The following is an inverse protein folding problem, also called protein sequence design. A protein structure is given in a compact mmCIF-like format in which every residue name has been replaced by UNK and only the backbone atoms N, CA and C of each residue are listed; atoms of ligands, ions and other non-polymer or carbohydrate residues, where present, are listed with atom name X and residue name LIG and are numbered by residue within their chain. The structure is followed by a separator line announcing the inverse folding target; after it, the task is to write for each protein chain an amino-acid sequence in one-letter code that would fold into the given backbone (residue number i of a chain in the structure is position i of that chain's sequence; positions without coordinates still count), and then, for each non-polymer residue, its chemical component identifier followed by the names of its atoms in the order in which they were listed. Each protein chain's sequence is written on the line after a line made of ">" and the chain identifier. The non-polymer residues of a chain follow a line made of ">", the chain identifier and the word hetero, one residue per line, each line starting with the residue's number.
data_IF_489067755410
#
_entry.id   IF_489067755410
#
_cell.length_a   1.000
_cell.length_b   1.000
_cell.length_c   1.000
_cell.angle_alpha   90.00
_cell.angle_beta   90.00
_cell.angle_gamma   90.00
#
_symmetry.space_group_name_H-M   'P 1'
#
loop_
_entity.id
_entity.type
_entity.pdbx_description
1 polymer ?
#
# COMPACT_ATOMS: atom_id res chain seq x y z
N UNK A 1 -2.11 -19.42 -5.19
CA UNK A 1 -2.11 -20.02 -3.45
C UNK A 1 -2.53 -18.44 -3.24
N UNK A 2 -4.30 -19.00 -2.45
CA UNK A 2 -4.87 -17.44 -2.36
C UNK A 2 -4.59 -17.06 -0.56
N UNK A 3 -4.96 -15.93 -0.68
CA UNK A 3 -4.38 -15.54 0.95
C UNK A 3 -5.70 -15.75 1.56
N UNK A 4 -5.21 -17.08 2.49
CA UNK A 4 -6.24 -17.44 3.48
C UNK A 4 -5.97 -16.81 5.00
N UNK A 5 -5.05 -16.15 4.70
CA UNK A 5 -4.74 -14.62 6.24
C UNK A 5 -5.41 -14.19 6.28
N UNK A 6 -6.45 -13.72 5.44
CA UNK A 6 -7.26 -12.67 5.58
C UNK A 6 -8.67 -13.27 6.26
N UNK A 7 -9.07 -14.56 5.32
CA UNK A 7 -9.96 -15.09 6.22
C UNK A 7 -9.79 -15.75 7.35
N UNK A 8 -8.93 -15.89 8.05
CA UNK A 8 -9.10 -16.14 9.33
C UNK A 8 -9.13 -15.29 10.30
N UNK A 9 -8.13 -14.04 10.06
CA UNK A 9 -8.43 -12.65 10.96
C UNK A 9 -10.00 -12.28 10.63
N UNK A 10 -10.26 -11.66 9.67
CA UNK A 10 -11.65 -10.95 9.15
C UNK A 10 -12.80 -11.96 9.57
N UNK A 11 -12.68 -13.20 9.33
CA UNK A 11 -14.15 -14.44 9.15
C UNK A 11 -14.81 -14.30 10.62
N UNK A 12 -14.16 -13.96 12.14
CA UNK A 12 -14.92 -14.41 13.13
C UNK A 12 -15.18 -12.98 13.48
N UNK A 13 -14.63 -11.76 12.83
CA UNK A 13 -14.64 -10.38 13.56
C UNK A 13 -16.23 -9.89 12.64
N UNK A 14 -16.55 -10.17 11.22
CA UNK A 14 -17.59 -10.16 10.68
C UNK A 14 -18.81 -11.21 11.02
N UNK A 15 -18.79 -12.31 11.71
CA UNK A 15 -19.92 -12.90 13.01
C UNK A 15 -20.07 -12.17 13.61
N UNK A 16 -18.75 -11.51 14.85
CA UNK A 16 -19.34 -11.02 15.77
C UNK A 16 -19.67 -9.84 15.21
N UNK A 17 -19.95 -8.75 14.29
CA UNK A 17 -20.39 -7.76 13.55
C UNK A 17 -21.85 -8.28 13.44
N UNK A 18 -22.50 -8.98 12.71
CA UNK A 18 -23.76 -9.96 12.28
C UNK A 18 -24.44 -9.65 13.76
N UNK A 19 -24.07 -10.15 14.33
CA UNK A 19 -24.57 -10.74 15.93
C UNK A 19 -24.47 -9.21 16.48
N UNK A 20 -24.46 -8.03 16.77
CA UNK A 20 -24.14 -6.95 17.04
C UNK A 20 -23.07 -7.23 18.27
N UNK A 21 -22.66 -8.24 18.48
CA UNK A 21 -21.48 -8.80 19.61
C UNK A 21 -19.83 -8.16 19.51
N UNK A 22 -19.84 -7.44 18.01
CA UNK A 22 -18.50 -6.28 17.85
C UNK A 22 -17.75 -5.77 19.19
N UNK A 23 -16.95 -6.18 20.71
CA UNK A 23 -16.65 -5.65 21.23
C UNK A 23 -15.09 -5.41 20.10
N UNK A 24 -14.83 -4.40 19.72
CA UNK A 24 -13.54 -4.26 19.21
C UNK A 24 -12.59 -3.42 20.36
N UNK A 25 -11.91 -4.98 20.96
CA UNK A 25 -11.13 -4.32 22.14
C UNK A 25 -10.05 -2.98 21.30
N UNK A 26 -10.13 -1.71 21.30
CA UNK A 26 -9.22 -1.13 20.17
C UNK A 26 -7.91 -0.62 20.96
N UNK A 27 -6.54 -1.37 20.32
CA UNK A 27 -5.33 -1.00 20.72
C UNK A 27 -5.07 0.25 19.87
N UNK A 28 -5.03 1.55 20.26
CA UNK A 28 -4.62 2.70 19.69
C UNK A 28 -2.80 2.38 18.96
N UNK A 29 -2.26 1.93 19.34
CA UNK A 29 -0.88 1.64 18.99
C UNK A 29 -1.51 0.79 17.38
N UNK A 30 -1.96 -0.16 17.76
CA UNK A 30 -2.67 -0.68 15.81
C UNK A 30 -3.18 0.26 15.12
N UNK A 31 -3.51 1.41 15.90
CA UNK A 31 -4.24 2.15 14.54
C UNK A 31 -3.14 3.55 13.98
N UNK A 32 -2.47 3.48 14.83
CA UNK A 32 -1.09 4.37 14.44
C UNK A 32 -0.29 3.37 13.42
N UNK A 33 -0.36 2.25 14.06
CA UNK A 33 1.00 1.31 13.10
C UNK A 33 0.27 1.14 11.72
N UNK A 34 -0.84 0.78 11.64
CA UNK A 34 -1.89 0.46 10.50
C UNK A 34 -1.97 1.88 9.82
N UNK A 35 -2.05 3.09 9.84
CA UNK A 35 -1.84 4.53 9.20
C UNK A 35 -0.46 4.69 8.30
N UNK A 36 0.54 4.17 9.22
CA UNK A 36 1.99 4.22 8.92
C UNK A 36 1.97 3.54 7.70
N UNK A 37 1.61 2.21 8.19
CA UNK A 37 1.90 0.83 7.07
C UNK A 37 1.01 1.49 5.77
N UNK A 38 -0.31 1.53 6.00
CA UNK A 38 -0.76 2.04 4.89
C UNK A 38 -0.37 2.99 3.76
N UNK A 39 0.01 4.48 4.62
CA UNK A 39 1.13 5.61 3.60
C UNK A 39 2.04 5.00 3.25
N UNK A 40 2.88 3.93 3.64
CA UNK A 40 4.22 3.41 3.37
C UNK A 40 3.66 2.72 2.14
N UNK A 41 2.76 1.45 2.21
CA UNK A 41 2.49 0.97 0.84
C UNK A 41 2.00 1.84 -0.05
N UNK A 42 1.27 2.88 0.05
CA UNK A 42 0.76 3.90 -1.13
C UNK A 42 1.53 4.15 -1.98
N UNK A 43 2.73 4.81 -0.81
CA UNK A 43 4.25 5.74 -1.27
C UNK A 43 5.29 4.69 -2.45
N UNK A 44 4.89 3.57 -2.15
CA UNK A 44 5.66 2.34 -2.21
C UNK A 44 4.89 2.54 -3.78
N UNK A 45 3.44 1.66 -3.99
CA UNK A 45 2.42 1.86 -5.14
C UNK A 45 3.04 2.76 -6.12
N UNK A 46 3.36 4.21 -5.83
CA UNK A 46 3.33 5.49 -6.56
C UNK A 46 4.81 5.53 -6.97
N UNK A 47 5.50 5.13 -6.23
CA UNK A 47 7.18 4.89 -6.64
C UNK A 47 7.11 3.87 -7.80
N UNK A 48 6.58 2.58 -7.53
CA UNK A 48 6.65 1.51 -8.41
C UNK A 48 6.18 2.30 -10.05
N UNK A 49 4.96 2.96 -9.99
CA UNK A 49 4.01 3.28 -11.06
C UNK A 49 4.80 4.31 -11.93
N UNK A 50 6.15 5.41 -10.88
CA UNK A 50 6.26 6.45 -11.54
C UNK A 50 7.31 5.62 -12.66
N UNK A 51 8.58 4.17 -11.70
CA UNK A 51 9.61 3.59 -12.63
C UNK A 51 8.64 3.11 -14.13
N UNK A 52 7.44 2.56 -13.67
CA UNK A 52 6.59 1.88 -14.82
C UNK A 52 6.39 3.17 -16.00
N UNK A 53 6.53 4.39 -15.98
CA UNK A 53 6.60 5.65 -16.69
C UNK A 53 7.76 5.81 -17.27
N UNK A 54 8.41 6.16 -16.44
CA UNK A 54 9.99 6.35 -16.87
C UNK A 54 10.51 5.03 -17.81
N UNK A 55 10.20 3.65 -17.43
CA UNK A 55 10.69 3.00 -19.15
C UNK A 55 9.86 3.10 -19.79
N UNK A 56 8.57 3.19 -19.92
CA UNK A 56 7.41 3.68 -21.19
C UNK A 56 7.90 4.76 -21.88
N UNK A 57 7.98 6.09 -20.74
CA UNK A 57 8.70 7.02 -21.58
C UNK A 57 9.99 7.38 -22.44
N UNK A 58 11.36 5.74 -21.88
CA UNK A 58 12.37 5.36 -22.73
C UNK A 58 11.93 5.43 -23.96
N UNK A 59 13.05 6.74 -24.67
CA UNK A 59 12.54 6.81 -26.16
C UNK A 59 13.12 5.83 -27.31
N UNK A 60 14.13 5.34 -26.88
CA UNK A 60 15.05 3.99 -27.10
C UNK A 60 15.78 2.86 -26.17
N UNK A 61 15.49 1.84 -26.51
CA UNK A 61 15.85 0.73 -25.77
C UNK A 61 17.37 0.25 -26.56
N UNK A 62 17.64 1.08 -27.61
CA UNK A 62 19.05 0.10 -28.38
C UNK A 62 19.11 -0.91 -28.57
N UNK A 63 17.76 -1.88 -28.60
CA UNK A 63 17.37 -3.19 -29.04
C UNK A 63 17.38 -2.89 -30.41
N UNK A 64 17.41 -2.26 -31.34
CA UNK A 64 17.30 -2.47 -32.79
C UNK A 64 15.56 -1.97 -32.93
N UNK A 65 14.85 -1.47 -32.09
CA UNK A 65 13.37 -1.00 -32.28
C UNK A 65 13.26 0.02 -33.40
N UNK A 66 14.31 0.61 -34.07
CA UNK A 66 13.90 1.68 -34.62
C UNK A 66 14.68 1.30 -36.25
N UNK A 67 14.99 0.23 -36.47
CA UNK A 67 15.26 -1.14 -37.56
C UNK A 67 14.07 -1.51 -37.85
N UNK A 68 14.00 -1.08 -39.05
CA UNK A 68 12.58 -1.88 -40.04
C UNK A 68 12.67 -3.57 -40.55
N UNK A 69 13.86 -4.06 -40.40
CA UNK A 69 14.40 -5.06 -40.83
C UNK A 69 14.21 -5.78 -39.48
N UNK A 70 14.38 -5.42 -38.10
CA UNK A 70 14.08 -6.36 -36.86
C UNK A 70 13.02 -5.56 -36.09
N UNK A 71 11.77 -6.24 -36.77
CA UNK A 71 10.61 -6.29 -36.45
C UNK A 71 10.35 -6.95 -34.77
N UNK A 72 11.19 -8.12 -34.88
CA UNK A 72 11.01 -8.50 -33.45
C UNK A 72 11.15 -7.76 -31.87
N UNK A 73 12.78 -6.61 -32.42
CA UNK A 73 12.43 -5.67 -31.40
C UNK A 73 11.46 -4.99 -31.54
N UNK A 74 10.97 -4.32 -32.13
CA UNK A 74 10.01 -3.72 -32.22
C UNK A 74 8.63 -3.91 -31.83
N UNK A 75 8.75 -5.14 -31.68
CA UNK A 75 7.51 -5.69 -31.19
C UNK A 75 7.68 -6.32 -29.55
N UNK A 76 8.53 -6.23 -29.23
CA UNK A 76 9.38 -6.74 -28.06
C UNK A 76 8.57 -5.27 -26.91
N UNK A 77 9.45 -3.73 -27.49
CA UNK A 77 9.73 -2.73 -27.26
C UNK A 77 8.09 -2.38 -27.10
N UNK A 78 7.36 -2.97 -27.99
CA UNK A 78 5.75 -2.41 -27.53
C UNK A 78 5.12 -3.11 -26.61
N UNK A 79 5.39 -4.37 -26.65
CA UNK A 79 4.64 -5.19 -25.55
C UNK A 79 4.67 -5.39 -23.99
N UNK A 80 6.21 -4.74 -24.24
CA UNK A 80 6.76 -3.95 -22.57
C UNK A 80 5.65 -2.80 -22.39
N UNK A 81 6.14 -1.81 -23.31
CA UNK A 81 5.39 -0.48 -23.11
C UNK A 81 3.75 -0.59 -22.73
N UNK A 82 2.86 -1.50 -23.65
CA UNK A 82 1.87 -1.62 -23.23
C UNK A 82 1.12 -2.82 -21.76
N UNK A 83 2.17 -3.31 -21.53
CA UNK A 83 1.95 -3.98 -20.39
C UNK A 83 2.59 -2.85 -19.00
N UNK A 84 3.21 -1.91 -19.21
CA UNK A 84 3.52 -0.79 -18.50
C UNK A 84 2.33 -0.03 -17.69
N UNK A 85 1.61 0.67 -19.20
CA UNK A 85 0.67 1.66 -19.00
C UNK A 85 -0.06 1.49 -19.69
N UNK A 86 -0.44 0.86 -21.31
CA UNK A 86 -0.64 1.26 -22.65
C UNK A 86 -2.06 0.36 -22.67
N UNK A 87 -2.38 -1.05 -21.78
CA UNK A 87 -3.50 -2.09 -21.95
C UNK A 87 -4.50 -2.04 -20.72
N UNK A 88 -5.59 -2.92 -21.03
CA UNK A 88 -6.40 -3.03 -19.61
C UNK A 88 -6.27 -3.88 -19.37
N UNK A 89 -4.92 -4.23 -19.00
CA UNK A 89 -4.74 -4.75 -17.33
C UNK A 89 -3.08 -4.77 -17.43
N UNK A 90 -2.46 -3.47 -17.66
CA UNK A 90 -1.55 -3.10 -17.22
C UNK A 90 -0.37 -2.79 -15.63
N UNK A 91 0.06 -2.97 -15.43
CA UNK A 91 0.95 -2.62 -14.18
C UNK A 91 0.41 -1.11 -13.49
N UNK A 92 0.30 -0.44 -14.16
CA UNK A 92 -0.21 0.79 -13.94
C UNK A 92 -1.68 0.44 -13.30
N UNK A 93 -2.76 0.26 -14.09
CA UNK A 93 -3.75 -0.29 -13.74
C UNK A 93 -4.32 -0.96 -12.62
N UNK A 94 -3.35 -2.07 -12.81
CA UNK A 94 -3.71 -3.10 -11.24
C UNK A 94 -2.70 -1.95 -10.34
N UNK A 95 -1.82 -1.71 -10.04
CA UNK A 95 -1.38 -0.61 -9.47
C UNK A 95 -2.54 0.29 -8.49
N UNK A 96 -2.82 0.98 -9.27
CA UNK A 96 -3.79 1.92 -9.05
C UNK A 96 -4.99 1.49 -8.19
N UNK A 97 -5.67 0.18 -8.66
CA UNK A 97 -6.66 -0.60 -8.03
C UNK A 97 -6.35 -0.76 -6.82
N UNK A 98 -4.77 -1.08 -6.27
CA UNK A 98 -4.29 -1.69 -5.10
C UNK A 98 -3.70 -0.24 -4.42
N UNK A 99 -3.66 0.99 -4.87
CA UNK A 99 -3.49 2.07 -3.93
C UNK A 99 -5.19 2.42 -3.44
N UNK A 100 -6.09 2.47 -4.72
CA UNK A 100 -7.47 2.87 -4.35
C UNK A 100 -7.86 1.67 -2.94
N UNK A 101 -7.59 0.71 -2.80
CA UNK A 101 -8.22 -0.36 -1.84
C UNK A 101 -7.21 -0.15 -0.65
N UNK A 102 -6.02 0.25 -0.97
CA UNK A 102 -5.22 0.69 0.21
C UNK A 102 -5.66 2.20 1.13
N UNK A 103 -6.12 2.92 0.05
CA UNK A 103 -6.63 4.36 0.58
C UNK A 103 -8.37 4.46 1.18
N UNK A 104 -8.88 3.14 0.65
CA UNK A 104 -10.18 3.18 1.14
C UNK A 104 -10.72 2.44 2.85
N UNK A 105 -9.27 1.28 2.69
CA UNK A 105 -9.27 0.68 4.20
C UNK A 105 -8.71 1.78 4.71
N UNK A 106 -7.62 2.30 4.96
CA UNK A 106 -6.90 3.27 5.67
C UNK A 106 -8.19 4.35 5.98
N UNK A 107 -8.79 4.90 4.91
CA UNK A 107 -10.01 6.00 5.22
C UNK A 107 -10.98 5.35 6.52
N UNK A 108 -11.38 4.03 6.10
CA UNK A 108 -12.21 3.40 6.99
C UNK A 108 -11.35 3.26 8.70
N UNK A 109 -10.53 2.79 8.46
CA UNK A 109 -9.98 2.96 9.87
C UNK A 109 -10.24 4.73 10.44
N UNK A 110 -9.15 5.55 9.83
CA UNK A 110 -9.48 6.39 10.46
C UNK A 110 -10.79 7.33 10.83
N UNK A 111 -12.11 6.95 9.76
CA UNK A 111 -13.07 7.28 10.81
C UNK A 111 -13.52 6.41 11.68
N UNK A 112 -13.37 5.25 12.02
CA UNK A 112 -13.50 4.28 13.20
C UNK A 112 -12.78 5.24 14.02
N UNK A 113 -11.05 5.26 13.99
CA UNK A 113 -10.42 6.17 14.97
C UNK A 113 -11.24 7.49 15.82
N UNK A 114 -11.52 7.93 14.45
CA UNK A 114 -12.09 9.59 14.95
C UNK A 114 -13.58 9.91 16.10
N UNK A 115 -14.11 8.22 15.31
CA UNK A 115 -15.76 7.84 16.48
C UNK A 115 -14.98 7.75 17.55
N UNK A 116 -14.20 6.91 17.70
CA UNK A 116 -13.48 6.36 19.31
C UNK A 116 -13.11 7.62 19.79
N UNK A 117 -11.98 8.53 19.35
CA UNK A 117 -11.63 9.92 19.87
C UNK A 117 -13.13 10.81 20.54
N UNK A 118 -13.97 10.19 19.77
CA UNK A 118 -14.91 11.43 20.50
C UNK A 118 -15.74 10.72 21.68
N UNK A 119 -16.54 9.40 21.75
CA UNK A 119 -16.85 8.73 22.53
C UNK A 119 -16.11 7.87 23.51
N UNK A 120 -14.88 7.74 23.51
CA UNK A 120 -13.91 7.89 24.50
C UNK A 120 -12.94 8.09 24.71
N UNK A 121 -12.66 9.17 26.06
CA UNK A 121 -11.65 9.51 26.51
C UNK A 121 -10.43 9.07 26.98
N UNK A 122 -10.33 7.97 27.36
CA UNK A 122 -9.49 6.71 27.55
C UNK A 122 -8.46 6.64 26.29
N UNK A 123 -8.76 6.01 25.56
CA UNK A 123 -8.91 5.66 24.12
C UNK A 123 -7.82 6.95 23.06
N UNK A 124 -8.61 8.17 23.60
CA UNK A 124 -7.98 9.63 23.08
C UNK A 124 -7.10 10.20 23.66
N UNK A 125 -6.95 9.34 24.99
CA UNK A 125 -5.95 10.29 25.57
C UNK A 125 -4.49 9.42 25.06
N UNK A 126 -4.72 7.99 24.97
CA UNK A 126 -3.59 6.95 24.73
C UNK A 126 -3.04 7.05 23.49
N UNK A 127 -3.74 7.43 22.44
CA UNK A 127 -3.53 7.46 21.03
C UNK A 127 -3.18 8.62 21.03
N UNK A 128 -3.09 10.06 21.40
CA UNK A 128 -2.63 11.04 21.40
C UNK A 128 -1.34 11.10 21.99
N UNK A 129 -0.77 10.37 23.00
CA UNK A 129 0.49 9.63 23.77
C UNK A 129 1.38 9.39 22.47
N UNK A 130 0.43 8.55 21.66
CA UNK A 130 1.76 7.55 20.88
C UNK A 130 2.16 8.33 19.62
N UNK A 131 1.31 9.36 19.01
CA UNK A 131 0.77 10.14 17.89
C UNK A 131 1.88 10.81 18.26
N UNK A 132 2.12 11.30 19.13
CA UNK A 132 2.74 12.70 19.24
C UNK A 132 4.52 12.27 19.76
N UNK A 133 4.29 10.77 20.36
CA UNK A 133 5.75 10.31 21.04
C UNK A 133 6.73 10.37 19.40
N UNK A 134 8.06 10.78 19.27
CA UNK A 134 8.85 10.58 18.39
C UNK A 134 9.20 8.89 17.89
N UNK A 135 8.89 8.31 16.65
CA UNK A 135 9.20 6.97 16.83
C UNK A 135 10.13 6.58 17.13
N UNK A 136 10.67 5.51 17.37
CA UNK A 136 11.66 4.13 17.78
C UNK A 136 12.99 5.24 17.28
N UNK A 137 14.18 5.82 17.75
CA UNK A 137 14.86 6.32 16.92
C UNK A 137 15.30 4.84 16.15
N UNK A 138 15.71 5.57 14.93
CA UNK A 138 16.25 4.61 14.29
C UNK A 138 17.71 3.79 14.88
N UNK A 139 18.18 2.25 14.62
CA UNK A 139 19.01 1.92 15.21
C UNK A 139 20.40 2.64 14.95
N UNK A 140 21.19 3.73 15.08
CA UNK A 140 22.32 4.36 14.70
C UNK A 140 23.48 3.17 13.85
N UNK A 141 23.76 3.69 13.20
CA UNK A 141 25.24 2.86 12.47
C UNK A 141 25.83 2.23 13.31
N UNK A 142 25.62 0.94 13.83
CA UNK A 142 27.10 0.12 14.66
C UNK A 142 28.00 0.39 14.08
N UNK A 143 28.86 1.27 14.98
CA UNK A 143 30.36 1.74 14.37
C UNK A 143 31.17 -0.16 14.63
N UNK A 144 31.44 -0.43 13.74
CA UNK A 144 31.99 -1.44 13.58
C UNK A 144 33.15 -1.26 14.12
N UNK A 145 34.26 -0.80 14.76
CA UNK A 145 35.23 -0.74 15.68
C UNK A 145 35.78 -2.42 15.81
N UNK A 146 36.88 -3.03 15.44
CA UNK A 146 37.63 -3.70 15.63
C UNK A 146 38.47 -4.76 14.27
#
# INVERSE_FOLDING_TARGET
>A
MGDDSGRQVFGPLIEQAKTGAVSLKVNPQAFVALDQAMEKRKTEIRAIQQLVQQVNQHESWGLGEKSAVLTSAHTLVQRFRDKGSGGGSSAHEALEGHWQVADEVQSLFRTIRERLQQTDSEFAAQYRAISTAPGPAAPGPSAESV
#
